data_IF_581882008379
#
_entry.id   IF_581882008379
#
_cell.length_a   1.000
_cell.length_b   1.000
_cell.length_c   1.000
_cell.angle_alpha   90.00
_cell.angle_beta   90.00
_cell.angle_gamma   90.00
#
_symmetry.space_group_name_H-M   'P 1'
#
loop_
_entity.id
_entity.type
_entity.pdbx_description
1 polymer ?
#
# COMPACT_ATOMS: atom_id res chain seq x y z
N UNK A 1 34.06 -43.58 -4.09
CA UNK A 1 32.91 -43.88 -4.01
C UNK A 1 32.29 -42.89 -2.37
N UNK A 2 30.76 -42.24 -2.54
CA UNK A 2 30.32 -41.90 -1.67
C UNK A 2 30.15 -42.74 -0.80
N UNK A 3 30.43 -42.80 0.98
CA UNK A 3 30.03 -43.17 1.89
C UNK A 3 28.36 -43.49 2.05
N UNK A 4 27.99 -44.47 2.62
CA UNK A 4 26.67 -44.27 2.42
C UNK A 4 26.08 -43.47 3.35
N UNK A 5 26.38 -42.97 4.80
CA UNK A 5 25.97 -41.88 5.46
C UNK A 5 25.89 -40.20 4.81
N UNK A 6 26.95 -40.07 3.79
CA UNK A 6 27.22 -38.78 3.04
C UNK A 6 26.15 -38.63 2.15
N UNK A 7 25.23 -39.76 1.33
CA UNK A 7 24.16 -39.85 0.38
C UNK A 7 23.01 -40.17 1.10
N UNK A 8 22.55 -40.37 2.35
CA UNK A 8 21.60 -39.78 3.51
C UNK A 8 21.27 -38.79 3.72
N UNK A 9 23.12 -38.30 4.35
CA UNK A 9 22.77 -36.76 4.86
C UNK A 9 22.26 -35.66 3.86
N UNK A 10 22.85 -35.79 2.51
CA UNK A 10 22.21 -34.99 1.38
C UNK A 10 21.38 -35.24 1.03
N UNK A 11 20.73 -36.21 1.07
CA UNK A 11 18.80 -36.23 0.48
C UNK A 11 18.05 -36.01 1.70
N UNK A 12 18.69 -36.30 3.21
CA UNK A 12 18.10 -35.24 4.32
C UNK A 12 17.76 -33.88 3.65
N UNK A 13 19.16 -33.11 3.76
CA UNK A 13 19.34 -32.06 3.38
C UNK A 13 18.51 -31.17 2.45
N UNK A 14 18.04 -31.75 0.90
CA UNK A 14 17.37 -31.88 0.14
C UNK A 14 16.19 -31.91 0.22
N UNK A 15 15.32 -33.31 1.01
CA UNK A 15 13.97 -33.24 1.34
C UNK A 15 13.99 -31.68 2.46
N UNK A 16 14.51 -31.88 3.02
CA UNK A 16 14.33 -30.96 4.39
C UNK A 16 13.79 -29.49 3.79
N UNK A 17 15.14 -29.41 2.55
CA UNK A 17 14.70 -27.77 1.51
C UNK A 17 13.99 -27.81 0.89
N UNK A 18 13.21 -28.70 0.07
CA UNK A 18 11.92 -28.97 -0.53
C UNK A 18 11.22 -28.99 0.04
N UNK A 19 10.94 -29.46 1.83
CA UNK A 19 9.89 -29.69 2.70
C UNK A 19 9.65 -28.01 2.89
N UNK A 20 10.38 -27.49 3.55
CA UNK A 20 10.67 -26.63 3.95
C UNK A 20 9.76 -24.46 2.55
N UNK A 21 10.50 -25.45 1.51
CA UNK A 21 9.94 -24.54 0.40
C UNK A 21 8.54 -24.82 0.03
N UNK A 22 7.89 -25.77 0.42
CA UNK A 22 6.69 -26.56 -0.22
C UNK A 22 6.21 -25.42 1.14
N UNK A 23 6.29 -25.51 2.00
CA UNK A 23 5.48 -25.35 3.49
C UNK A 23 5.58 -23.93 3.19
N UNK A 24 6.82 -23.10 2.59
CA UNK A 24 6.41 -21.81 2.77
C UNK A 24 6.12 -20.85 1.76
N UNK A 25 5.62 -21.46 0.17
CA UNK A 25 4.81 -21.31 -0.88
C UNK A 25 3.75 -21.72 -0.57
N UNK A 26 3.11 -22.74 0.03
CA UNK A 26 1.46 -22.64 0.96
C UNK A 26 1.00 -21.80 2.01
N UNK A 27 1.92 -21.59 2.92
CA UNK A 27 1.82 -20.61 4.17
C UNK A 27 1.59 -19.48 3.41
N UNK A 28 2.69 -18.51 1.86
CA UNK A 28 1.85 -17.52 1.73
C UNK A 28 0.95 -17.34 1.15
N UNK A 29 0.17 -18.20 0.17
CA UNK A 29 -0.82 -19.00 -0.39
C UNK A 29 -2.03 -18.44 1.04
N UNK A 30 -2.00 -18.65 1.91
CA UNK A 30 -2.71 -18.87 2.89
C UNK A 30 -3.45 -17.49 3.46
N UNK A 31 -2.13 -17.04 3.62
CA UNK A 31 -1.99 -15.29 4.01
C UNK A 31 -2.62 -14.56 3.21
N UNK A 32 -2.01 -14.71 1.66
CA UNK A 32 -3.37 -14.15 0.76
C UNK A 32 -4.56 -14.07 0.98
N UNK A 33 -5.11 -15.48 1.46
CA UNK A 33 -6.62 -15.92 1.14
C UNK A 33 -6.69 -15.25 2.06
N UNK A 34 -6.59 -14.97 3.62
CA UNK A 34 -6.21 -14.61 4.82
C UNK A 34 -7.00 -12.68 4.54
N UNK A 35 -6.16 -12.64 3.85
CA UNK A 35 -6.21 -10.83 3.21
C UNK A 35 -7.23 -11.06 2.63
N UNK A 36 -7.32 -11.45 1.35
CA UNK A 36 -8.51 -11.52 0.43
C UNK A 36 -9.90 -11.42 1.07
N UNK A 37 -9.86 -12.25 2.07
CA UNK A 37 -11.39 -12.53 3.31
C UNK A 37 -11.53 -11.25 4.21
N UNK A 38 -10.51 -10.20 4.19
CA UNK A 38 -10.25 -9.67 5.35
C UNK A 38 -10.51 -9.83 7.02
N UNK A 39 -9.61 -11.16 6.85
CA UNK A 39 -9.98 -12.05 8.28
C UNK A 39 -8.54 -11.73 9.43
N UNK A 40 -8.49 -10.93 9.76
CA UNK A 40 -7.21 -10.35 10.73
C UNK A 40 -6.92 -11.37 11.72
N UNK A 41 -8.27 -11.93 12.00
CA UNK A 41 -7.76 -13.33 12.83
C UNK A 41 -7.09 -14.50 12.22
N UNK A 42 -6.76 -14.44 11.13
CA UNK A 42 -6.49 -15.96 9.94
C UNK A 42 -4.83 -15.36 9.70
N UNK A 43 -4.98 -13.72 9.56
CA UNK A 43 -3.63 -13.09 8.73
C UNK A 43 -2.69 -12.85 10.16
N UNK A 44 -3.31 -12.86 11.85
CA UNK A 44 -2.48 -12.85 12.62
C UNK A 44 -1.89 -14.28 13.25
N UNK A 45 -3.22 -15.08 12.92
CA UNK A 45 -2.25 -16.53 13.05
C UNK A 45 -1.61 -17.11 11.93
N UNK A 46 -1.57 -16.94 10.47
CA UNK A 46 -0.85 -17.18 9.51
C UNK A 46 0.91 -16.63 10.25
N UNK A 47 1.32 -15.01 10.60
CA UNK A 47 2.30 -14.39 10.87
C UNK A 47 2.53 -15.06 12.59
N UNK A 48 2.28 -15.47 13.15
CA UNK A 48 2.69 -15.67 14.27
C UNK A 48 3.19 -17.29 13.48
N UNK A 49 2.29 -18.09 12.53
CA UNK A 49 3.20 -19.30 12.30
C UNK A 49 4.09 -19.03 11.58
N UNK A 50 4.47 -18.13 11.47
CA UNK A 50 6.29 -17.68 10.79
C UNK A 50 5.93 -17.74 9.50
N UNK A 51 4.96 -17.51 8.61
CA UNK A 51 4.45 -16.73 7.43
C UNK A 51 5.23 -15.74 7.13
N UNK A 52 5.97 -15.40 5.92
CA UNK A 52 6.55 -14.24 5.57
C UNK A 52 5.69 -13.21 5.63
N UNK A 53 5.10 -12.15 5.64
CA UNK A 53 4.56 -11.16 5.90
C UNK A 53 4.59 -9.85 4.74
N UNK A 54 6.11 -9.87 4.53
CA UNK A 54 6.11 -9.51 2.77
C UNK A 54 5.99 -9.98 2.00
N UNK A 55 6.10 -11.43 2.04
CA UNK A 55 5.97 -12.46 0.47
C UNK A 55 5.07 -11.62 -0.36
N UNK A 56 5.85 -11.75 -1.49
CA UNK A 56 5.17 -11.59 -2.83
C UNK A 56 3.90 -12.75 -3.45
N UNK A 57 2.81 -12.33 -3.99
CA UNK A 57 2.09 -12.71 -4.21
C UNK A 57 2.03 -13.02 -6.29
N UNK A 58 1.64 -14.02 -6.22
CA UNK A 58 1.57 -14.55 -7.87
C UNK A 58 1.01 -12.86 -8.63
N UNK A 59 0.16 -11.89 -8.31
CA UNK A 59 0.41 -10.85 -8.87
C UNK A 59 1.18 -9.77 -8.55
N UNK A 60 2.35 -10.25 -7.94
CA UNK A 60 3.99 -9.72 -7.86
C UNK A 60 3.27 -8.27 -6.43
N UNK A 61 2.46 -8.43 -6.12
CA UNK A 61 2.29 -7.65 -5.02
C UNK A 61 2.55 -7.86 -3.28
N UNK A 62 2.78 -7.21 -2.43
CA UNK A 62 2.70 -7.25 -0.93
C UNK A 62 1.84 -7.97 -0.78
N UNK A 63 0.95 -8.56 0.45
CA UNK A 63 -0.02 -8.68 0.73
C UNK A 63 -0.60 -7.75 1.08
N UNK A 64 -0.04 -6.23 2.12
CA UNK A 64 -0.21 -5.15 2.14
C UNK A 64 -0.72 -4.26 1.48
N UNK A 65 -0.21 -3.86 0.08
CA UNK A 65 -0.84 -3.62 -1.44
C UNK A 65 -1.91 -4.21 -1.65
N UNK A 66 -1.78 -5.59 -1.90
CA UNK A 66 -3.04 -6.41 -1.93
C UNK A 66 -4.22 -6.13 -1.11
N UNK A 67 -4.65 -5.55 0.04
CA UNK A 67 -5.41 -5.14 0.92
C UNK A 67 -5.75 -3.41 0.55
N UNK A 68 -4.59 -2.90 0.40
CA UNK A 68 -5.06 -1.83 0.20
C UNK A 68 -5.46 -1.51 -1.11
N UNK A 69 -5.35 -1.94 -2.34
CA UNK A 69 -5.62 -1.82 -3.69
C UNK A 69 -7.23 -2.47 -3.85
N UNK A 70 -7.19 -3.74 -2.98
CA UNK A 70 -8.72 -4.57 -2.59
C UNK A 70 -9.96 -3.27 -1.48
N UNK A 71 -9.21 -2.71 -0.97
CA UNK A 71 -10.05 -2.07 -0.07
C UNK A 71 -10.32 -2.88 1.55
N UNK A 72 -9.25 -3.93 1.59
CA UNK A 72 -9.76 -4.78 2.48
C UNK A 72 -8.75 -3.78 4.13
N UNK A 73 -9.94 -3.11 5.00
CA UNK A 73 -9.25 -2.31 6.16
C UNK A 73 -8.97 -3.47 7.01
N UNK A 74 -9.96 -4.15 7.36
CA UNK A 74 -9.31 -4.76 8.69
C UNK A 74 -8.07 -5.34 8.22
N UNK A 75 -7.49 -6.34 7.21
CA UNK A 75 -6.31 -6.61 6.71
C UNK A 75 -4.79 -5.20 6.65
N UNK A 76 -5.15 -4.41 6.37
CA UNK A 76 -4.23 -3.15 6.09
C UNK A 76 -4.06 -3.14 7.67
N UNK A 77 -4.95 -2.72 8.50
CA UNK A 77 -4.89 -2.82 10.26
C UNK A 77 -3.85 -3.55 10.58
N UNK A 78 -4.64 -5.22 10.35
CA UNK A 78 -3.84 -6.18 11.06
C UNK A 78 -1.81 -6.10 10.86
N UNK A 79 -1.97 -5.61 9.42
CA UNK A 79 -0.82 -6.09 8.46
C UNK A 79 0.51 -4.68 9.44
N UNK A 80 -0.20 -3.95 9.13
CA UNK A 80 0.62 -2.54 9.70
C UNK A 80 1.01 -2.79 11.33
N UNK A 81 -0.08 -3.24 12.17
CA UNK A 81 0.15 -3.94 13.36
C UNK A 81 1.80 -4.94 13.56
N UNK A 82 1.37 -5.54 12.83
CA UNK A 82 2.57 -6.49 12.54
C UNK A 82 3.77 -6.25 11.62
N UNK A 83 4.11 -4.90 11.37
CA UNK A 83 5.26 -4.09 10.71
C UNK A 83 5.57 -4.66 9.20
N UNK A 84 4.47 -4.58 8.72
CA UNK A 84 4.40 -5.17 7.44
C UNK A 84 4.90 -3.72 7.22
N UNK A 85 6.30 -4.14 5.81
CA UNK A 85 7.11 -3.04 5.02
C UNK A 85 6.30 -2.81 3.83
N UNK A 86 5.67 -1.34 4.22
CA UNK A 86 5.29 -0.59 2.97
C UNK A 86 6.11 -0.44 1.55
N UNK A 87 7.65 -0.18 1.70
CA UNK A 87 8.20 0.06 0.30
C UNK A 87 8.82 -1.53 -0.34
N UNK A 88 7.97 -2.61 0.12
CA UNK A 88 8.45 -3.51 -0.63
C UNK A 88 7.12 -4.14 -1.60
N UNK A 89 7.62 -4.39 -2.85
CA UNK A 89 6.73 -5.22 -3.87
C UNK A 89 6.72 -4.26 -5.17
N UNK A 90 7.10 -3.35 -5.44
CA UNK A 90 6.30 -1.94 -5.93
C UNK A 90 7.76 -1.18 -6.58
N UNK A 91 7.65 -1.20 -8.07
CA UNK A 91 9.07 -0.62 -8.59
C UNK A 91 8.35 1.27 -8.51
N UNK A 92 9.81 1.52 -8.63
CA UNK A 92 9.87 3.44 -8.51
C UNK A 92 9.16 3.88 -7.49
N UNK A 93 9.43 3.06 -6.66
CA UNK A 93 8.46 4.29 -4.94
C UNK A 93 7.01 3.94 -4.93
N UNK A 94 6.45 3.41 -5.61
CA UNK A 94 4.61 3.19 -6.01
C UNK A 94 4.35 2.38 -4.34
N UNK A 95 3.82 3.80 -3.45
CA UNK A 95 3.66 2.95 -1.88
C UNK A 95 2.29 2.94 -1.82
N UNK A 96 2.25 2.01 -0.76
CA UNK A 96 0.78 1.81 -0.25
C UNK A 96 -0.11 3.44 -0.01
N UNK A 97 0.27 4.25 0.15
CA UNK A 97 -0.80 5.35 0.16
C UNK A 97 -0.95 5.80 -1.48
N UNK A 98 0.09 5.45 -2.61
CA UNK A 98 -0.58 5.43 -3.44
C UNK A 98 -2.04 4.79 -4.05
N UNK A 99 -1.39 3.38 -4.00
CA UNK A 99 -3.10 2.71 -3.96
C UNK A 99 -3.76 3.59 -3.57
N UNK A 100 -3.98 3.83 -2.14
CA UNK A 100 -5.19 4.30 -1.93
C UNK A 100 -6.05 5.68 -2.40
N UNK A 101 -4.71 6.16 -3.02
CA UNK A 101 -5.00 7.58 -3.55
C UNK A 101 -5.66 7.17 -4.87
N UNK A 102 -5.18 6.54 -5.34
CA UNK A 102 -6.13 6.03 -6.94
C UNK A 102 -6.67 5.02 -6.67
N UNK A 103 -7.06 3.99 -5.90
CA UNK A 103 -8.47 3.54 -5.51
C UNK A 103 -9.61 4.32 -4.72
N UNK A 104 -9.19 5.76 -4.51
CA UNK A 104 -10.16 6.54 -3.73
C UNK A 104 -10.53 5.93 -2.20
N UNK A 105 -9.60 5.40 -1.54
CA UNK A 105 -9.49 4.44 -0.04
C UNK A 105 -9.32 5.47 0.96
N UNK A 106 -10.27 6.51 1.23
CA UNK A 106 -9.85 7.56 2.15
C UNK A 106 -9.81 6.77 3.83
N UNK A 107 -11.02 5.66 3.75
CA UNK A 107 -10.30 5.03 5.19
C UNK A 107 -9.80 4.38 5.63
N UNK A 108 -8.54 4.10 4.43
CA UNK A 108 -7.46 2.84 4.36
C UNK A 108 -6.49 4.05 3.82
N UNK A 109 -6.68 5.78 3.65
CA UNK A 109 -5.58 6.37 3.60
C UNK A 109 -5.33 7.02 4.98
N UNK A 110 -6.59 7.13 5.46
CA UNK A 110 -6.61 7.98 7.22
C UNK A 110 -5.66 6.85 8.13
N UNK A 111 -5.84 5.35 7.52
CA UNK A 111 -5.12 4.12 8.70
C UNK A 111 -3.50 4.58 8.09
N UNK A 112 -2.96 4.55 7.21
CA UNK A 112 -1.96 4.60 6.11
C UNK A 112 -1.35 5.90 6.84
N UNK A 113 -1.39 6.82 7.31
CA UNK A 113 -1.38 8.31 7.49
C UNK A 113 -1.29 8.08 9.57
N UNK A 114 -1.77 6.94 10.11
CA UNK A 114 -1.96 7.04 11.65
C UNK A 114 -0.65 6.22 12.37
N UNK A 115 -0.57 5.12 10.93
CA UNK A 115 0.63 4.21 10.88
C UNK A 115 2.03 4.87 10.97
N UNK A 116 2.11 6.15 10.44
CA UNK A 116 3.33 6.61 9.89
C UNK A 116 3.67 6.90 8.64
N UNK A 117 2.77 6.52 7.97
CA UNK A 117 3.53 6.46 6.32
C UNK A 117 3.24 8.15 6.02
N UNK A 118 4.49 8.02 5.03
CA UNK A 118 4.22 9.44 4.18
C UNK A 118 3.13 9.74 3.56
N UNK A 119 2.40 10.64 3.58
CA UNK A 119 1.52 11.11 2.10
C UNK A 119 2.04 11.46 1.36
N UNK A 120 3.21 12.00 1.28
CA UNK A 120 3.78 13.03 0.50
C UNK A 120 4.71 12.28 -0.32
N UNK A 121 4.56 10.97 -0.31
CA UNK A 121 5.85 10.71 -0.97
C UNK A 121 5.53 10.14 -2.59
N UNK A 122 7.04 9.99 -3.11
CA UNK A 122 6.79 10.43 -4.55
C UNK A 122 7.08 9.39 -5.55
N UNK A 123 6.10 9.08 -6.42
CA UNK A 123 7.10 7.87 -7.30
C UNK A 123 8.17 8.57 -8.03
N UNK A 124 8.32 7.99 -9.17
CA UNK A 124 9.40 7.88 -9.99
C UNK A 124 8.98 9.12 -10.93
N UNK A 125 7.72 9.14 -11.26
CA UNK A 125 7.01 10.20 -12.03
C UNK A 125 7.11 11.28 -11.23
N UNK A 126 7.29 11.38 -10.63
CA UNK A 126 6.67 12.84 -9.60
C UNK A 126 5.39 12.68 -8.81
N UNK A 127 4.88 11.49 -9.07
CA UNK A 127 3.21 11.91 -8.58
C UNK A 127 3.23 11.26 -7.09
N UNK A 128 2.40 12.57 -6.45
CA UNK A 128 2.19 11.77 -5.36
C UNK A 128 0.99 10.95 -5.19
N UNK A 129 0.60 10.23 -3.74
CA UNK A 129 -0.81 10.15 -3.80
C UNK A 129 -2.02 11.08 -4.15
N UNK A 130 -1.71 12.42 -3.24
CA UNK A 130 -2.78 13.22 -3.75
C UNK A 130 -3.19 13.95 -5.04
N UNK A 131 -2.01 13.58 -6.11
CA UNK A 131 -2.21 13.83 -7.60
C UNK A 131 -2.99 12.41 -8.13
N UNK A 132 -2.62 11.41 -7.57
CA UNK A 132 -3.23 9.69 -8.26
C UNK A 132 -5.08 10.09 -7.29
N UNK A 133 -5.01 10.53 -6.72
CA UNK A 133 -6.80 10.50 -6.15
C UNK A 133 -7.31 11.58 -6.57
N UNK A 134 -6.52 12.61 -6.87
CA UNK A 134 -7.30 13.89 -8.01
C UNK A 134 -7.55 13.18 -9.30
N UNK A 135 -6.62 12.22 -10.06
CA UNK A 135 -7.54 11.40 -11.52
C UNK A 135 -8.42 10.89 -11.51
N UNK A 136 -9.43 10.41 -9.89
CA UNK A 136 -10.22 9.89 -9.89
C UNK A 136 -11.55 10.85 -9.97
N UNK A 137 -12.77 10.33 -10.51
CA UNK A 137 -13.87 10.96 -11.12
C UNK A 137 -15.39 11.06 -10.00
N UNK A 138 -15.05 9.62 -8.88
CA UNK A 138 -15.93 9.46 -7.75
C UNK A 138 -16.14 10.15 -6.65
N UNK A 139 -16.64 10.32 -6.10
CA UNK A 139 -16.90 11.15 -4.78
C UNK A 139 -15.92 10.51 -3.89
N UNK A 140 -15.68 9.04 -3.85
CA UNK A 140 -14.43 8.39 -3.16
C UNK A 140 -13.52 8.76 -3.05
N UNK A 141 -12.82 9.68 -4.14
CA UNK A 141 -11.41 10.02 -4.79
C UNK A 141 -11.47 11.91 -3.83
N UNK A 142 -12.82 12.54 -3.82
CA UNK A 142 -12.99 13.89 -2.97
C UNK A 142 -12.67 13.37 -1.89
N UNK A 143 -13.09 12.59 -1.17
CA UNK A 143 -13.12 12.09 0.27
C UNK A 143 -11.73 11.70 0.32
N UNK A 144 -10.81 11.25 -0.22
CA UNK A 144 -9.64 10.74 -0.04
C UNK A 144 -8.66 11.56 -0.44
N UNK A 145 -8.78 12.88 -1.39
CA UNK A 145 -8.55 14.37 -1.02
C UNK A 145 -8.28 14.52 0.10
N UNK A 146 -9.47 15.41 0.74
CA UNK A 146 -9.38 15.55 1.93
C UNK A 146 -9.26 15.29 3.29
N UNK A 147 -8.75 13.77 3.47
CA UNK A 147 -7.73 13.28 3.81
C UNK A 147 -6.35 14.11 3.75
N UNK A 148 -5.84 13.54 2.48
CA UNK A 148 -4.84 13.76 2.38
C UNK A 148 -3.52 15.36 2.33
N UNK A 149 -5.24 16.26 2.02
CA UNK A 149 -5.02 17.48 2.53
C UNK A 149 -4.90 17.59 4.23
N UNK A 150 -5.76 16.99 4.74
CA UNK A 150 -5.70 17.06 6.14
C UNK A 150 -4.70 16.29 6.64
N UNK A 151 -3.73 15.43 6.23
CA UNK A 151 -2.91 14.97 6.28
C UNK A 151 -1.09 15.76 6.11
N UNK A 152 -1.56 17.27 5.57
CA UNK A 152 -0.43 18.30 5.57
C UNK A 152 0.26 18.41 4.04
N UNK A 153 -0.64 17.65 3.53
CA UNK A 153 -0.07 17.44 2.07
C UNK A 153 -0.22 18.55 1.06
N UNK A 154 0.92 19.08 0.56
CA UNK A 154 0.73 20.39 -0.31
C UNK A 154 -0.21 19.95 -1.46
N UNK A 155 -1.50 21.08 -2.02
CA UNK A 155 -2.40 20.65 -3.55
C UNK A 155 -1.28 21.35 -4.12
N UNK A 156 -0.25 22.46 -3.91
CA UNK A 156 0.36 23.54 -4.86
C UNK A 156 1.70 22.50 -5.93
N UNK A 157 2.00 21.11 -5.32
CA UNK A 157 3.37 20.22 -5.56
C UNK A 157 2.76 19.96 -7.07
N UNK A 158 3.55 20.27 -8.34
CA UNK A 158 3.65 19.62 -9.24
C UNK A 158 4.20 18.08 -9.60
N UNK A 159 3.57 17.50 -10.28
CA UNK A 159 4.02 16.76 -10.73
C UNK A 159 5.34 16.67 -12.16
N UNK A 160 6.28 15.64 -12.04
CA UNK A 160 7.72 15.72 -12.89
C UNK A 160 7.42 16.22 -14.40
N UNK A 161 6.01 16.18 -14.50
CA UNK A 161 5.42 16.91 -16.31
C UNK A 161 4.81 18.33 -16.37
N UNK A 162 4.87 18.93 -14.60
CA UNK A 162 4.10 19.73 -14.74
C UNK A 162 2.73 20.36 -14.07
N UNK A 163 1.96 18.98 -13.84
CA UNK A 163 0.78 19.20 -13.52
C UNK A 163 0.57 19.07 -12.24
N UNK A 164 -0.36 19.85 -11.70
CA UNK A 164 -0.96 19.89 -10.39
C UNK A 164 -2.00 19.19 -10.12
N UNK A 165 -1.99 18.95 -9.34
CA UNK A 165 -3.31 18.23 -8.34
C UNK A 165 -4.86 18.81 -8.94
N UNK A 166 -5.03 20.14 -8.87
CA UNK A 166 -5.97 20.71 -9.33
C UNK A 166 -6.24 20.69 -10.78
N UNK A 167 -5.50 20.45 -11.71
CA UNK A 167 -5.17 20.18 -13.21
C UNK A 167 -5.35 18.68 -13.24
N UNK A 168 -5.26 17.78 -12.59
CA UNK A 168 -5.97 16.47 -12.63
C UNK A 168 -7.03 16.35 -12.15
N UNK A 169 -7.16 17.00 -11.14
CA UNK A 169 -8.89 16.89 -10.94
C UNK A 169 -10.12 17.76 -12.07
N UNK A 170 -9.70 18.03 -13.06
CA UNK A 170 -10.72 18.22 -14.37
C UNK A 170 -11.77 17.79 -14.64
N UNK A 171 -11.62 16.28 -14.03
CA UNK A 171 -12.95 15.56 -14.66
C UNK A 171 -13.45 15.30 -12.94
N UNK A 172 -13.53 15.99 -11.95
CA UNK A 172 -13.63 15.69 -10.88
C UNK A 172 -14.54 16.99 -10.15
N UNK A 173 -15.70 18.07 -10.55
CA UNK A 173 -16.08 19.40 -9.79
C UNK A 173 -15.76 19.13 -8.31
N UNK A 174 -16.56 18.44 -7.64
CA UNK A 174 -16.51 18.23 -6.12
C UNK A 174 -14.65 18.31 -5.84
N UNK A 175 -13.75 17.51 -6.55
CA UNK A 175 -12.43 17.58 -5.96
C UNK A 175 -11.99 19.11 -6.28
N UNK A 176 -12.09 19.59 -7.79
CA UNK A 176 -11.94 20.89 -7.56
C UNK A 176 -12.22 21.88 -6.91
N UNK A 177 -13.41 22.12 -6.70
CA UNK A 177 -13.93 23.17 -5.57
C UNK A 177 -13.15 22.75 -4.40
N UNK A 178 -13.00 21.42 -3.89
CA UNK A 178 -12.52 21.39 -2.60
C UNK A 178 -10.84 21.84 -2.50
N UNK A 179 -10.07 21.41 -3.50
CA UNK A 179 -8.62 21.89 -4.03
C UNK A 179 -8.70 23.69 -3.83
N UNK A 180 -9.62 24.49 -4.66
CA UNK A 180 -9.59 26.02 -4.88
C UNK A 180 -10.20 26.45 -3.12
N UNK A 181 -10.85 25.86 -2.44
CA UNK A 181 -11.17 26.45 -1.32
C UNK A 181 -9.75 26.70 -0.09
N UNK A 182 -9.18 25.08 -0.07
CA UNK A 182 -7.67 24.71 0.46
C UNK A 182 -7.00 25.93 -0.07
N UNK A 183 -6.66 25.75 -1.35
CA UNK A 183 -5.51 27.06 -1.90
C UNK A 183 -5.65 28.43 -1.16
N UNK A 184 -7.05 28.40 -1.33
CA UNK A 184 -7.26 30.14 -1.10
C UNK A 184 -7.14 30.02 0.91
N UNK A 185 -7.44 29.05 1.35
CA UNK A 185 -7.19 29.20 2.87
C UNK A 185 -5.69 29.40 3.12
N UNK A 186 -4.54 28.60 2.25
CA UNK A 186 -3.43 28.43 3.19
C UNK A 186 -3.62 29.92 2.57
N UNK A 187 -3.25 30.71 0.98
CA UNK A 187 -2.73 31.79 0.61
C UNK A 187 -3.23 33.02 2.02
N UNK A 188 -4.09 32.65 2.50
CA UNK A 188 -4.33 33.60 3.39
C UNK A 188 -3.89 33.96 4.67
N UNK A 189 -2.82 32.41 4.74
CA UNK A 189 -2.27 32.03 5.81
C UNK A 189 -1.13 33.09 6.17
N UNK A 190 -0.63 33.20 4.55
CA UNK A 190 1.20 33.35 4.48
C UNK A 190 0.87 35.01 4.47
N UNK A 191 0.08 35.78 4.67
CA UNK A 191 -0.52 36.90 4.59
C UNK A 191 -0.63 37.84 5.94
N UNK A 192 -0.09 37.18 7.08
CA UNK A 192 -0.57 37.30 8.09
C UNK A 192 1.24 37.29 9.04
#
# INVERSE_FOLDING_TARGET
MMNGSRLTFLIQVFLAALLCSVVRIRGNEDLFVAVRADDSSAIAQAIDAGVDLNSIGSGGQTPLMHAVLTGKKKAVIELLQKGADATIGEKDGYTPMHGAGFQGRSEIAHVLVKHGLDPSDRHADGYTPLHRACWGREQRHTDTVHVLLMAGVSPLEESSSGQSPLEMAHNNPPTQALLRKWIEKEDHRTEL
#
